data_IF_256755933170
#
_entry.id   IF_256755933170
#
_cell.length_a   1.000
_cell.length_b   1.000
_cell.length_c   1.000
_cell.angle_alpha   90.00
_cell.angle_beta   90.00
_cell.angle_gamma   90.00
#
_symmetry.space_group_name_H-M   'P 1'
#
loop_
_entity.id
_entity.type
_entity.pdbx_description
1 polymer ?
#
# COMPACT_ATOMS: atom_id res chain seq x y z
N UNK A 1 -6.04 8.57 2.49
CA UNK A 1 -5.22 7.18 2.22
C UNK A 1 -5.93 6.41 1.75
N UNK A 2 -5.08 6.17 0.14
CA UNK A 2 -5.82 4.91 -0.88
C UNK A 2 -6.12 3.85 0.26
N UNK A 3 -6.92 2.81 -0.07
CA UNK A 3 -7.62 1.50 0.39
C UNK A 3 -7.95 0.51 -0.84
N UNK A 4 -7.42 -0.56 -0.75
CA UNK A 4 -7.71 -1.23 -1.85
C UNK A 4 -8.62 -2.82 -0.79
N UNK A 5 -9.30 -3.30 -2.00
CA UNK A 5 -10.13 -4.04 -1.20
C UNK A 5 -10.29 -5.00 -2.40
N UNK A 6 -9.80 -6.80 -2.28
CA UNK A 6 -9.95 -7.27 -3.27
C UNK A 6 -11.36 -7.31 -4.18
N UNK A 7 -12.03 -7.33 -3.19
CA UNK A 7 -13.65 -7.60 -3.98
C UNK A 7 -14.00 -6.42 -4.91
N UNK A 8 -13.66 -5.53 -4.47
CA UNK A 8 -13.99 -4.01 -4.73
C UNK A 8 -13.18 -3.13 -5.79
N UNK A 9 -12.34 -4.33 -6.28
CA UNK A 9 -10.86 -3.84 -7.45
C UNK A 9 -11.63 -4.88 -8.18
N UNK A 10 -12.11 -6.10 -8.27
CA UNK A 10 -12.26 -7.12 -8.73
C UNK A 10 -12.74 -6.53 -9.97
N UNK A 11 -12.42 -6.73 -11.25
CA UNK A 11 -13.22 -5.69 -12.75
C UNK A 11 -13.14 -6.96 -13.64
N UNK A 12 -14.20 -7.03 -14.30
CA UNK A 12 -14.66 -7.87 -15.29
C UNK A 12 -14.00 -7.18 -16.30
N UNK A 13 -13.52 -6.16 -16.72
CA UNK A 13 -13.33 -5.28 -17.64
C UNK A 13 -12.05 -4.35 -17.55
N UNK A 14 -11.62 -3.99 -16.80
CA UNK A 14 -10.14 -3.12 -16.75
C UNK A 14 -9.29 -4.40 -15.91
N UNK A 15 -8.59 -4.92 -16.52
CA UNK A 15 -7.36 -5.98 -16.09
C UNK A 15 -5.98 -5.17 -16.35
N UNK A 16 -5.23 -4.75 -15.73
CA UNK A 16 -3.85 -4.30 -16.36
C UNK A 16 -2.76 -5.28 -17.08
N UNK A 17 -2.88 -6.33 -16.41
CA UNK A 17 -2.19 -7.90 -17.31
C UNK A 17 -3.13 -9.17 -17.67
N UNK A 18 -3.72 -9.64 -17.85
CA UNK A 18 -4.15 -10.71 -18.60
C UNK A 18 -4.37 -11.85 -17.31
N UNK A 19 -5.00 -13.35 -17.43
CA UNK A 19 -6.39 -13.54 -17.32
C UNK A 19 -7.11 -14.14 -15.85
N UNK A 20 -7.71 -14.01 -15.77
CA UNK A 20 -8.49 -14.75 -14.72
C UNK A 20 -9.64 -15.74 -14.95
N UNK A 21 -9.30 -16.84 -15.23
CA UNK A 21 -10.44 -17.84 -14.93
C UNK A 21 -11.42 -17.85 -13.82
N UNK A 22 -12.70 -17.58 -14.29
CA UNK A 22 -14.14 -17.92 -13.33
C UNK A 22 -14.26 -19.60 -13.59
N UNK A 23 -14.18 -20.54 -12.63
CA UNK A 23 -15.28 -21.52 -12.60
C UNK A 23 -16.65 -20.94 -12.17
N UNK A 24 -17.60 -22.18 -12.82
CA UNK A 24 -19.15 -22.58 -11.72
C UNK A 24 -18.35 -23.49 -10.90
N UNK A 25 -19.50 -23.70 -10.04
CA UNK A 25 -20.04 -24.98 -9.24
C UNK A 25 -21.15 -25.79 -10.27
N UNK A 26 -21.14 -27.11 -10.24
CA UNK A 26 -22.08 -27.68 -10.43
C UNK A 26 -23.68 -27.11 -9.70
N UNK A 27 -24.89 -27.32 -10.50
CA UNK A 27 -26.28 -27.08 -10.10
C UNK A 27 -26.50 -27.65 -8.31
N UNK A 28 -26.92 -27.16 -7.11
CA UNK A 28 -27.45 -27.99 -6.42
C UNK A 28 -26.29 -27.18 -5.01
N UNK A 29 -25.48 -26.88 -5.79
CA UNK A 29 -23.22 -26.92 -4.53
C UNK A 29 -24.28 -25.52 -3.95
N UNK A 30 -24.35 -24.66 -2.36
CA UNK A 30 -23.91 -23.38 -2.66
C UNK A 30 -23.08 -23.09 -1.42
N UNK A 31 -22.96 -22.30 -1.92
CA UNK A 31 -21.25 -21.52 -1.06
C UNK A 31 -21.71 -20.00 -0.23
N UNK A 32 -22.17 -19.92 0.89
CA UNK A 32 -21.94 -18.58 1.20
C UNK A 32 -20.42 -18.03 1.07
N UNK A 33 -20.40 -17.35 0.14
CA UNK A 33 -18.87 -15.60 0.14
C UNK A 33 -19.59 -14.80 0.88
N UNK A 34 -19.09 -14.39 2.12
CA UNK A 34 -19.22 -13.05 2.46
C UNK A 34 -18.51 -12.19 1.62
N UNK A 35 -19.41 -11.20 1.82
CA UNK A 35 -18.83 -9.37 1.36
C UNK A 35 -17.46 -9.31 1.17
N UNK A 36 -16.92 -8.73 0.31
CA UNK A 36 -15.69 -7.84 0.20
C UNK A 36 -14.07 -9.36 0.51
N UNK A 37 -14.89 -10.84 -0.16
CA UNK A 37 -13.89 -11.75 -0.64
C UNK A 37 -13.82 -12.36 -1.99
N UNK A 38 -12.71 -13.21 -1.99
CA UNK A 38 -12.55 -13.44 -3.57
C UNK A 38 -12.65 -15.32 -3.32
N UNK A 39 -13.33 -16.09 -4.15
CA UNK A 39 -13.31 -17.51 -3.57
C UNK A 39 -12.67 -17.86 -4.67
N UNK A 40 -11.04 -18.57 -4.14
CA UNK A 40 -10.44 -19.11 -4.84
C UNK A 40 -10.29 -20.63 -5.36
N UNK A 41 -10.07 -21.44 -6.05
CA UNK A 41 -9.82 -22.83 -6.30
C UNK A 41 -8.61 -22.93 -7.41
N UNK A 42 -7.76 -23.54 -6.77
CA UNK A 42 -6.73 -24.66 -7.85
C UNK A 42 -7.64 -25.39 -8.19
N UNK A 43 -7.14 -25.94 -9.19
CA UNK A 43 -7.75 -27.19 -10.33
C UNK A 43 -7.77 -28.43 -9.66
N UNK A 44 -6.81 -29.13 -8.48
CA UNK A 44 -6.91 -29.75 -8.00
C UNK A 44 -6.23 -31.35 -8.22
N UNK A 45 -5.27 -30.77 -9.73
CA UNK A 45 -4.88 -31.29 -10.25
C UNK A 45 -3.50 -31.11 -10.63
N UNK A 46 -2.35 -31.90 -9.76
CA UNK A 46 -0.97 -31.61 -10.41
C UNK A 46 -0.02 -30.27 -9.52
N UNK A 47 -0.95 -30.39 -8.23
CA UNK A 47 -0.46 -29.08 -7.61
C UNK A 47 -0.28 -27.37 -8.06
N UNK A 48 -1.38 -27.47 -8.76
CA UNK A 48 -1.97 -26.38 -8.94
C UNK A 48 -2.30 -25.26 -8.34
N UNK A 49 -2.07 -24.01 -8.31
CA UNK A 49 -2.56 -22.50 -7.41
C UNK A 49 -3.11 -21.76 -8.43
N UNK A 50 -4.23 -21.56 -7.23
CA UNK A 50 -4.94 -19.92 -7.99
C UNK A 50 -4.10 -18.87 -7.23
N UNK A 51 -4.05 -17.86 -7.79
CA UNK A 51 -3.05 -16.68 -7.76
C UNK A 51 -4.05 -15.51 -7.38
N UNK A 52 -3.92 -14.54 -6.65
CA UNK A 52 -4.20 -13.10 -6.23
C UNK A 52 -3.23 -12.54 -6.61
N UNK A 53 -2.96 -10.86 -7.10
CA UNK A 53 -1.70 -10.53 -7.16
C UNK A 53 -2.27 -8.70 -7.56
N UNK A 54 -1.39 -8.36 -6.10
CA UNK A 54 -1.76 -6.73 -5.72
C UNK A 54 -0.19 -6.38 -6.63
N UNK A 55 -0.14 -5.41 -7.38
CA UNK A 55 1.12 -4.72 -7.90
C UNK A 55 1.01 -3.29 -7.14
N UNK A 56 2.25 -2.90 -6.73
CA UNK A 56 2.38 -1.57 -6.05
C UNK A 56 1.92 -0.26 -6.94
N UNK A 57 1.02 0.54 -7.04
CA UNK A 57 1.41 1.67 -8.33
C UNK A 57 2.48 2.65 -7.61
N UNK A 58 2.74 2.60 -6.64
CA UNK A 58 4.05 3.87 -6.37
C UNK A 58 4.93 2.84 -4.99
N UNK A 59 5.51 3.85 -5.12
CA UNK A 59 6.85 3.51 -3.67
C UNK A 59 5.99 3.96 -2.19
N UNK A 60 5.80 2.71 -1.23
CA UNK A 60 5.84 3.21 0.07
C UNK A 60 5.33 2.06 0.49
N UNK A 61 5.18 2.48 2.13
CA UNK A 61 5.43 1.19 3.02
C UNK A 61 3.26 0.84 2.70
N UNK A 62 3.44 -0.38 3.05
CA UNK A 62 2.23 -1.04 2.89
C UNK A 62 1.67 -1.76 3.86
N UNK A 63 0.35 -1.65 4.75
CA UNK A 63 -0.20 -2.64 5.95
C UNK A 63 -0.78 -3.47 4.63
N UNK A 64 -0.62 -4.65 5.10
CA UNK A 64 -1.73 -6.30 4.53
C UNK A 64 -2.21 -6.85 5.78
N UNK A 65 -3.65 -6.65 5.36
CA UNK A 65 -4.35 -7.37 6.16
C UNK A 65 -5.52 -8.01 5.44
N UNK A 66 -5.19 -9.69 6.03
CA UNK A 66 -5.33 -11.11 5.04
C UNK A 66 -6.38 -11.58 5.88
N UNK A 67 -7.03 -12.40 5.43
CA UNK A 67 -7.51 -13.61 6.01
C UNK A 67 -8.25 -14.92 4.44
N UNK A 68 -7.42 -15.68 5.33
CA UNK A 68 -7.55 -17.40 4.33
C UNK A 68 -8.85 -17.44 4.67
N UNK A 69 -10.03 -17.98 4.27
CA UNK A 69 -11.16 -19.39 5.33
C UNK A 69 -11.38 -20.15 4.11
N UNK A 70 -11.38 -21.62 5.10
CA UNK A 70 -11.69 -23.01 3.83
C UNK A 70 -13.07 -22.68 3.81
N UNK A 71 -13.74 -22.34 2.35
CA UNK A 71 -15.31 -22.38 2.43
C UNK A 71 -16.12 -23.51 2.14
N UNK A 72 -15.47 -24.83 1.74
CA UNK A 72 -16.15 -25.87 1.07
C UNK A 72 -15.87 -27.11 2.58
N UNK A 73 -17.21 -28.08 2.47
CA UNK A 73 -17.49 -28.94 3.38
C UNK A 73 -16.45 -30.13 3.09
N UNK A 74 -16.41 -29.91 2.03
CA UNK A 74 -15.18 -32.02 1.97
C UNK A 74 -13.46 -30.74 1.69
N UNK A 75 -13.17 -29.98 2.26
CA UNK A 75 -11.93 -29.45 2.17
C UNK A 75 -11.16 -30.20 3.44
N UNK A 76 -9.88 -30.61 3.32
CA UNK A 76 -8.88 -31.13 4.59
C UNK A 76 -7.68 -30.36 4.50
N UNK A 77 -7.30 -29.79 3.73
CA UNK A 77 -5.80 -29.30 3.38
C UNK A 77 -6.20 -28.10 2.49
N UNK A 78 -5.51 -26.93 2.90
CA UNK A 78 -4.78 -26.22 2.19
C UNK A 78 -4.00 -25.36 1.85
N UNK A 79 -3.15 -24.97 1.39
CA UNK A 79 -1.82 -24.32 1.43
C UNK A 79 -1.93 -22.92 1.37
N UNK A 80 -1.67 -21.96 1.85
CA UNK A 80 -2.10 -20.35 1.66
C UNK A 80 -0.65 -19.54 2.17
N UNK A 81 -0.33 -18.87 1.05
CA UNK A 81 1.21 -17.95 0.63
C UNK A 81 0.61 -16.72 0.26
N UNK A 82 1.39 -15.92 1.28
CA UNK A 82 1.84 -14.33 0.45
C UNK A 82 3.52 -14.24 0.66
N UNK A 83 3.58 -14.11 -1.17
CA UNK A 83 4.75 -14.20 -1.68
C UNK A 83 5.35 -12.87 -2.27
N UNK A 84 6.31 -11.85 -1.72
CA UNK A 84 7.03 -10.68 -2.13
C UNK A 84 7.47 -10.67 -3.35
N UNK A 85 7.56 -10.20 -4.35
CA UNK A 85 8.29 -10.15 -5.50
C UNK A 85 8.81 -11.44 -6.22
N UNK A 86 7.73 -12.19 -5.86
CA UNK A 86 7.93 -13.65 -5.87
C UNK A 86 8.75 -14.58 -5.96
N UNK A 87 9.71 -14.00 -4.88
CA UNK A 87 10.99 -14.51 -4.30
C UNK A 87 10.94 -14.76 -2.87
N UNK A 88 10.04 -13.78 -1.91
CA UNK A 88 10.45 -13.33 -0.80
C UNK A 88 8.81 -14.47 -0.11
N UNK A 89 8.30 -15.63 0.53
CA UNK A 89 8.15 -16.11 1.65
C UNK A 89 7.61 -15.04 3.06
N UNK A 90 6.24 -14.20 2.52
CA UNK A 90 6.20 -13.51 3.81
C UNK A 90 5.15 -14.46 5.17
N UNK A 91 4.56 -15.08 4.67
CA UNK A 91 3.76 -15.98 5.43
C UNK A 91 3.36 -17.01 4.78
N UNK A 92 3.43 -18.38 5.63
CA UNK A 92 2.97 -19.76 4.59
C UNK A 92 2.27 -20.46 5.70
N UNK A 93 1.10 -21.19 5.87
CA UNK A 93 -0.35 -21.49 6.52
C UNK A 93 -0.77 -22.93 5.85
N UNK A 94 -1.33 -23.71 6.42
CA UNK A 94 -2.11 -24.79 6.13
C UNK A 94 -3.54 -24.37 7.01
N UNK A 95 -4.55 -24.84 5.96
CA UNK A 95 -6.01 -24.63 6.89
C UNK A 95 -6.58 -25.76 6.61
N UNK A 96 -6.76 -26.45 7.98
CA UNK A 96 -7.13 -27.81 8.29
C UNK A 96 -8.45 -28.10 8.36
N UNK A 97 -8.87 -28.39 7.41
CA UNK A 97 -10.34 -28.79 7.20
C UNK A 97 -11.62 -27.48 6.86
N UNK A 98 -13.05 -27.43 7.22
CA UNK A 98 -14.11 -26.81 6.36
C UNK A 98 -13.63 -25.39 7.48
N UNK A 99 -14.38 -24.48 7.14
CA UNK A 99 -14.02 -23.40 8.15
C UNK A 99 -12.63 -22.77 8.98
N UNK A 100 -11.53 -23.72 8.57
CA UNK A 100 -10.52 -23.53 9.14
C UNK A 100 -10.13 -21.61 9.01
N UNK A 101 -9.73 -21.01 9.32
CA UNK A 101 -9.57 -19.42 9.04
C UNK A 101 -8.22 -19.05 9.66
N UNK A 102 -7.30 -18.34 8.83
CA UNK A 102 -6.13 -18.08 9.37
C UNK A 102 -6.17 -16.30 8.66
N UNK A 103 -5.77 -15.68 9.69
CA UNK A 103 -5.28 -14.55 9.51
C UNK A 103 -3.75 -13.61 9.84
N UNK A 104 -3.02 -12.65 8.65
CA UNK A 104 -2.40 -12.22 8.44
C UNK A 104 -2.15 -11.13 8.54
N UNK A 105 -1.34 -9.86 9.09
CA UNK A 105 -1.27 -8.66 9.49
C UNK A 105 0.32 -8.21 9.59
N UNK A 106 0.19 -7.51 8.60
CA UNK A 106 1.88 -6.88 8.87
C UNK A 106 1.56 -5.80 10.20
N UNK A 107 3.31 -5.24 10.84
CA UNK A 107 2.67 -4.52 11.82
C UNK A 107 2.00 -2.94 10.99
N UNK A 108 2.00 -2.22 12.19
CA UNK A 108 1.62 -0.66 11.85
C UNK A 108 2.35 0.09 10.95
N UNK A 109 3.36 -0.06 10.70
CA UNK A 109 4.10 0.65 9.96
C UNK A 109 4.79 -0.15 8.14
N UNK A 110 3.73 -0.99 8.25
CA UNK A 110 3.36 -1.38 6.89
C UNK A 110 4.95 -2.06 6.54
N UNK A 111 5.15 -2.91 5.58
CA UNK A 111 6.28 -3.35 4.49
C UNK A 111 6.66 -2.29 3.36
N UNK A 112 8.09 -1.99 3.46
CA UNK A 112 8.13 -1.19 1.86
C UNK A 112 8.24 -1.91 0.86
N UNK A 113 7.19 -1.29 -0.38
CA UNK A 113 6.95 -1.65 -1.60
C UNK A 113 7.24 -0.91 -2.44
N UNK A 114 7.52 -0.95 -4.16
CA UNK A 114 8.30 -0.56 -4.39
C UNK A 114 7.30 -0.43 -5.48
N UNK A 115 6.76 0.64 -6.98
CA UNK A 115 6.18 0.74 -7.39
C UNK A 115 6.66 -0.37 -8.71
N UNK A 116 5.53 -0.75 -9.06
CA UNK A 116 5.57 -2.33 -9.77
C UNK A 116 5.90 -3.63 -9.48
N UNK A 117 6.67 -3.67 -8.17
CA UNK A 117 6.63 -5.03 -7.54
C UNK A 117 5.41 -5.43 -7.40
N UNK A 118 5.27 -6.68 -7.00
CA UNK A 118 4.05 -7.40 -6.31
C UNK A 118 4.18 -8.36 -5.29
N UNK A 119 2.83 -8.26 -4.56
CA UNK A 119 1.98 -8.95 -3.56
C UNK A 119 1.48 -10.32 -4.13
N UNK A 120 1.63 -11.72 -3.67
CA UNK A 120 0.73 -12.72 -4.62
C UNK A 120 0.70 -13.83 -3.53
N UNK A 121 -1.02 -12.98 -3.19
CA UNK A 121 -2.13 -14.20 -2.30
C UNK A 121 -2.01 -15.85 -3.46
N UNK A 122 -1.56 -16.49 -2.50
CA UNK A 122 -1.76 -17.76 -2.92
C UNK A 122 -2.94 -18.87 -2.62
N UNK A 123 -3.54 -19.49 -2.92
CA UNK A 123 -3.95 -21.06 -2.41
C UNK A 123 -3.42 -22.19 -3.40
N UNK A 124 -2.88 -22.96 -2.85
CA UNK A 124 -3.01 -24.28 -3.12
C UNK A 124 -3.33 -25.87 -2.82
N UNK A 125 -3.02 -26.94 -3.17
CA UNK A 125 -3.50 -28.36 -2.96
C UNK A 125 -3.26 -28.44 -1.11
N UNK A 126 -2.10 -27.70 -0.81
CA UNK A 126 -1.90 -27.94 0.48
C UNK A 126 -0.63 -29.34 0.74
N UNK A 127 -0.78 -30.11 1.74
CA UNK A 127 -0.49 -30.95 2.28
C UNK A 127 -0.81 -31.79 1.79
N UNK A 128 -2.45 -32.29 1.09
CA UNK A 128 -3.11 -33.30 0.96
C UNK A 128 -3.68 -33.27 -0.29
N UNK A 129 -3.42 -33.85 -2.09
CA UNK A 129 -4.45 -33.67 -2.85
C UNK A 129 -6.01 -34.29 -3.23
N UNK A 130 -6.60 -33.28 -2.64
CA UNK A 130 -8.34 -33.19 -2.26
C UNK A 130 -8.60 -32.38 -3.48
N UNK A 131 -9.20 -32.84 -4.57
CA UNK A 131 -9.88 -31.80 -5.62
C UNK A 131 -11.27 -30.89 -5.09
N UNK A 132 -11.78 -31.11 -3.86
CA UNK A 132 -13.03 -29.53 -3.73
C UNK A 132 -12.62 -29.46 -2.55
N UNK A 133 -11.73 -27.98 -2.82
CA UNK A 133 -10.87 -27.25 -1.59
C UNK A 133 -11.25 -25.78 -2.56
N UNK A 134 -12.05 -24.94 -1.96
CA UNK A 134 -12.71 -23.30 -2.18
C UNK A 134 -11.90 -22.69 -0.96
N UNK A 135 -11.07 -22.07 -1.18
CA UNK A 135 -10.40 -20.63 -0.10
C UNK A 135 -11.30 -19.58 -0.24
N UNK A 136 -12.01 -18.87 0.69
CA UNK A 136 -12.36 -17.47 0.64
C UNK A 136 -10.56 -16.29 0.91
N UNK A 137 -10.44 -15.91 0.27
CA UNK A 137 -9.52 -14.93 0.56
C UNK A 137 -9.98 -13.42 1.05
N UNK A 138 -10.18 -13.04 1.96
CA UNK A 138 -10.35 -11.56 2.11
C UNK A 138 -9.10 -10.60 2.33
N UNK A 139 -8.88 -9.66 1.38
CA UNK A 139 -7.58 -9.25 1.59
C UNK A 139 -8.02 -7.16 1.85
N UNK A 140 -7.20 -6.69 2.42
CA UNK A 140 -7.32 -5.09 2.94
C UNK A 140 -5.96 -4.62 2.47
N UNK A 141 -5.52 -4.07 1.52
CA UNK A 141 -4.03 -3.29 1.72
C UNK A 141 -3.98 -1.90 2.00
N UNK A 142 -3.41 -1.20 2.55
CA UNK A 142 -3.59 0.21 2.82
C UNK A 142 -2.06 0.46 2.55
N UNK A 143 -1.88 2.01 1.77
CA UNK A 143 -0.86 2.39 1.55
C UNK A 143 -1.14 3.76 2.77
N UNK A 144 0.10 3.87 3.85
CA UNK A 144 0.59 4.35 4.54
C UNK A 144 1.05 5.51 3.39
N UNK A 145 0.62 6.38 3.47
CA UNK A 145 0.86 8.13 2.89
C UNK A 145 2.14 8.66 4.37
N UNK A 146 3.17 8.74 4.08
CA UNK A 146 4.00 9.22 4.97
C UNK A 146 3.40 10.49 4.68
N UNK A 147 2.97 10.99 6.05
CA UNK A 147 2.90 12.10 6.49
C UNK A 147 4.07 12.89 6.74
N UNK A 148 4.09 13.68 5.00
CA UNK A 148 5.36 14.33 4.82
C UNK A 148 4.58 15.82 5.72
N UNK A 149 4.44 15.67 7.65
CA UNK A 149 5.21 16.89 8.45
C UNK A 149 6.43 17.09 7.09
N UNK A 150 6.11 17.83 6.15
CA UNK A 150 7.12 18.92 5.94
C UNK A 150 8.17 19.55 7.52
N UNK A 151 9.03 19.12 7.77
CA UNK A 151 9.41 19.86 8.87
C UNK A 151 9.09 21.17 8.81
N UNK A 152 8.28 22.00 9.48
CA UNK A 152 8.05 23.46 9.62
C UNK A 152 9.44 23.63 10.27
N UNK A 153 10.20 24.16 9.12
CA UNK A 153 11.43 24.55 9.52
C UNK A 153 10.96 25.91 9.89
N UNK A 154 10.67 26.18 11.31
CA UNK A 154 10.47 27.15 11.58
C UNK A 154 11.47 28.19 11.74
N UNK A 155 12.20 28.72 10.43
CA UNK A 155 13.28 29.09 9.92
C UNK A 155 13.09 29.76 8.72
N UNK A 156 12.06 29.43 7.91
CA UNK A 156 11.56 30.35 6.90
C UNK A 156 11.09 31.89 6.85
N UNK A 157 9.75 32.27 7.64
CA UNK A 157 9.50 32.70 8.24
C UNK A 157 10.83 33.92 8.88
N UNK A 158 11.18 33.39 9.30
CA UNK A 158 12.17 34.60 10.08
C UNK A 158 13.36 35.07 9.57
N UNK A 159 14.28 34.35 8.64
CA UNK A 159 15.39 34.42 7.71
C UNK A 159 15.37 35.82 7.32
N UNK A 160 14.41 35.48 6.19
CA UNK A 160 13.61 36.71 5.01
C UNK A 160 13.33 38.04 6.11
N UNK A 161 12.53 37.91 7.00
CA UNK A 161 12.30 39.17 8.12
C UNK A 161 13.23 40.14 8.26
N UNK A 162 14.37 39.09 9.41
CA UNK A 162 15.50 39.67 9.31
C UNK A 162 16.81 40.03 8.69
N UNK A 163 16.60 39.54 7.45
CA UNK A 163 17.68 40.03 6.70
C UNK A 163 17.04 41.17 5.80
N UNK A 164 15.90 41.28 5.93
CA UNK A 164 14.84 42.65 5.39
C UNK A 164 15.12 43.64 6.09
N UNK A 165 15.19 43.59 7.26
CA UNK A 165 15.64 44.70 8.72
C UNK A 165 16.98 44.73 8.86
N UNK A 166 17.75 44.07 8.70
CA UNK A 166 19.23 44.14 8.29
C UNK A 166 19.51 44.87 7.11
N UNK A 167 18.93 44.61 6.10
CA UNK A 167 18.92 45.50 4.79
C UNK A 167 18.65 46.55 5.34
N UNK A 168 17.36 47.15 5.45
CA UNK A 168 16.67 48.27 5.39
C UNK A 168 17.63 48.89 6.76
N UNK A 169 18.01 48.40 7.48
CA UNK A 169 18.75 49.67 8.42
C UNK A 169 20.47 50.27 7.64
N UNK A 170 20.95 48.76 7.22
CA UNK A 170 22.27 49.57 6.27
C UNK A 170 21.97 50.47 5.26
N UNK A 171 20.99 50.55 4.80
CA UNK A 171 20.28 51.05 3.60
C UNK A 171 20.08 52.59 4.03
N UNK A 172 19.38 53.01 5.47
CA UNK A 172 19.16 53.68 5.84
C UNK A 172 20.08 54.51 6.49
N UNK A 173 21.39 53.74 6.78
CA UNK A 173 22.38 54.21 7.38
C UNK A 173 23.24 55.05 6.44
N UNK A 174 23.55 54.17 5.11
CA UNK A 174 23.81 54.58 4.17
C UNK A 174 23.04 56.09 3.36
N UNK A 175 21.51 55.56 3.67
CA UNK A 175 21.74 57.31 3.42
C UNK A 175 21.48 58.40 3.91
N UNK A 176 21.16 58.17 5.19
CA UNK A 176 21.78 59.53 6.43
C UNK A 176 22.94 59.73 5.97
N UNK A 177 24.01 58.97 6.32
CA UNK A 177 25.61 59.08 6.21
C UNK A 177 25.25 60.20 4.89
N UNK A 178 24.97 60.14 3.86
CA UNK A 178 25.03 60.50 2.28
C UNK A 178 24.66 62.31 2.09
N UNK A 179 23.28 61.71 3.17
CA UNK A 179 22.56 63.33 3.18
C UNK A 179 23.37 64.12 4.44
N UNK A 180 23.65 64.09 5.45
CA UNK A 180 24.75 64.70 6.04
C UNK A 180 25.54 65.00 5.40
N UNK A 181 26.36 64.42 4.68
CA UNK A 181 27.72 64.97 3.55
C UNK A 181 27.67 66.01 2.91
N UNK A 182 25.56 65.72 2.46
CA UNK A 182 25.47 66.80 1.61
C UNK A 182 25.00 68.00 2.17
N UNK A 183 24.56 68.06 3.59
CA UNK A 183 24.57 69.57 3.83
C UNK A 183 25.76 70.04 4.57
N UNK A 184 27.02 68.94 4.98
CA UNK A 184 27.90 69.53 5.71
C UNK A 184 28.63 70.60 3.98
N UNK A 185 28.78 69.77 2.89
CA UNK A 185 28.63 70.32 1.70
C UNK A 185 28.75 71.57 1.18
N UNK A 186 27.24 71.82 1.43
CA UNK A 186 26.34 73.13 1.25
C UNK A 186 27.13 74.20 1.99
N UNK A 187 27.25 73.73 3.35
CA UNK A 187 28.04 74.74 4.58
C UNK A 187 29.64 75.06 4.17
N UNK A 188 29.77 74.51 3.42
CA UNK A 188 31.43 75.32 2.71
C UNK A 188 31.86 75.67 2.27
N UNK A 189 30.56 76.14 1.22
CA UNK A 189 29.98 76.91 -0.05
C UNK A 189 29.48 78.07 0.31
N UNK A 190 29.12 78.81 1.14
CA UNK A 190 29.00 80.18 1.95
C UNK A 190 30.02 80.44 3.07
#
# INVERSE_FOLDING_TARGET
MPKWSLSSDFSLIHNPSSVWSYGSKPHGYHILIQTNGVAMHPDGSNGSFSVVRFTAPKDGNYVLDVIFTSIESCARHSGVYIIYNNVTTLWEIDLNGPEDSKSFKTTDSGIPIRANENIDFIVGEGLNRVICHMTLAQLDIHLLENQTKFPIIAGSIGFGFVLGIIISAILFHIYYRYRENRRKGYQAMN
#
